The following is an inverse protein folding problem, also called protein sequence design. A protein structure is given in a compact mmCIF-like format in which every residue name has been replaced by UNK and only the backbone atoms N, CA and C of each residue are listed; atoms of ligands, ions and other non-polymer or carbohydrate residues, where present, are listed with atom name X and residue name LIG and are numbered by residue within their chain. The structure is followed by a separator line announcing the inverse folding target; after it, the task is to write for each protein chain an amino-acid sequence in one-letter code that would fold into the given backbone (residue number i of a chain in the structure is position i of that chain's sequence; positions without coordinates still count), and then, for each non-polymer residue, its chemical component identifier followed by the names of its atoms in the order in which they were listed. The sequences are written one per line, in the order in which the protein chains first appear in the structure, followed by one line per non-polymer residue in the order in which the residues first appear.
data_IF_749530711119
#
_entry.id   IF_749530711119
#
_cell.length_a   1.000
_cell.length_b   1.000
_cell.length_c   1.000
_cell.angle_alpha   90.00
_cell.angle_beta   90.00
_cell.angle_gamma   90.00
#
_symmetry.space_group_name_H-M   'P 1'
#
loop_
_entity.id
_entity.type
_entity.pdbx_description
1 polymer ?
#
# COMPACT_ATOMS: atom_id res chain seq x y z
N UNK A 1 2.21 -9.00 17.26
CA UNK A 1 2.12 -8.02 18.18
C UNK A 1 1.20 -8.22 19.55
N UNK A 2 2.12 -7.24 20.64
CA UNK A 2 0.96 -6.66 21.94
C UNK A 2 0.11 -6.11 21.76
N UNK A 3 -0.87 -6.01 22.67
CA UNK A 3 -2.21 -5.30 22.75
C UNK A 3 -1.21 -4.02 23.15
N UNK A 4 -0.39 -3.32 23.76
CA UNK A 4 0.23 -2.20 24.14
C UNK A 4 0.82 -1.58 22.23
N UNK A 5 1.55 -2.91 21.73
CA UNK A 5 1.59 -2.65 20.47
C UNK A 5 0.97 -2.11 19.54
N UNK A 6 -0.17 -2.62 19.54
CA UNK A 6 -1.26 -2.19 18.37
C UNK A 6 -1.98 -0.88 19.38
N UNK A 7 -2.37 -0.83 19.91
CA UNK A 7 -2.78 0.33 20.70
C UNK A 7 -1.74 1.69 20.35
N UNK A 8 -0.05 1.45 20.19
CA UNK A 8 0.86 2.36 19.88
C UNK A 8 0.43 2.88 18.60
N UNK A 9 0.50 1.85 17.80
CA UNK A 9 0.32 1.42 16.29
C UNK A 9 -1.28 2.77 15.97
N UNK A 10 -2.35 2.18 16.35
CA UNK A 10 -3.62 2.89 16.33
C UNK A 10 -3.66 4.43 16.19
N UNK A 11 -2.53 4.46 17.83
CA UNK A 11 -2.73 5.93 18.04
C UNK A 11 -1.81 6.92 17.30
N UNK A 12 -1.07 6.32 16.49
CA UNK A 12 0.16 7.44 15.60
C UNK A 12 -0.54 7.88 14.47
N UNK A 13 -0.80 9.16 14.74
CA UNK A 13 -0.68 9.80 13.61
C UNK A 13 0.22 9.94 12.60
N UNK A 14 -0.16 9.83 11.48
CA UNK A 14 1.07 9.68 10.21
C UNK A 14 1.02 10.67 9.59
N UNK A 15 2.24 11.62 9.97
CA UNK A 15 2.57 12.08 9.12
C UNK A 15 3.02 11.86 7.59
N UNK A 16 2.27 12.76 6.72
CA UNK A 16 2.16 12.97 5.76
C UNK A 16 2.93 13.88 4.89
N UNK A 17 4.12 13.52 3.93
CA UNK A 17 5.32 14.70 3.15
C UNK A 17 4.36 15.80 2.98
N UNK A 18 4.30 16.94 2.46
CA UNK A 18 3.67 17.95 1.38
C UNK A 18 3.91 17.73 0.06
N UNK A 19 2.59 17.57 -0.40
CA UNK A 19 1.91 18.00 -1.43
C UNK A 19 1.53 16.00 -1.94
N UNK A 20 2.06 14.82 -0.71
CA UNK A 20 1.45 13.64 -0.91
C UNK A 20 0.17 13.60 -0.17
N UNK A 21 -0.45 12.45 -0.45
CA UNK A 21 -1.90 11.96 0.24
C UNK A 21 -2.07 10.13 0.44
N UNK A 22 -2.42 10.36 1.55
CA UNK A 22 -2.13 8.16 1.86
C UNK A 22 -4.10 7.90 1.48
N UNK A 23 -4.32 6.84 1.29
CA UNK A 23 -5.50 6.18 1.10
C UNK A 23 -5.32 4.92 0.40
N UNK A 24 -6.36 4.00 -0.19
CA UNK A 24 -6.55 2.76 -0.90
C UNK A 24 -6.34 3.14 -2.21
N UNK A 25 -5.91 1.51 -2.49
CA UNK A 25 -5.83 1.79 -3.95
C UNK A 25 -7.24 1.95 -5.02
N UNK A 26 -7.16 2.30 -5.75
CA UNK A 26 -8.51 2.34 -6.96
C UNK A 26 -8.60 1.59 -7.48
N UNK A 27 -9.59 0.27 -7.43
CA UNK A 27 -9.84 -1.12 -7.94
C UNK A 27 -9.72 -0.89 -9.68
N UNK A 28 -9.92 0.15 -10.12
CA UNK A 28 -10.46 -0.18 -11.72
C UNK A 28 -9.44 0.84 -12.29
N UNK A 29 -8.12 1.62 -11.51
CA UNK A 29 -7.16 2.62 -12.37
C UNK A 29 -6.05 2.10 -12.27
N UNK A 30 -5.92 1.16 -10.74
CA UNK A 30 -4.79 1.14 -10.18
C UNK A 30 -3.83 -0.26 -10.27
N UNK A 31 -5.04 -1.42 -10.34
CA UNK A 31 -4.54 -2.39 -10.46
C UNK A 31 -3.62 -3.37 -11.93
N UNK A 32 -3.52 -2.51 -12.60
CA UNK A 32 -2.78 -2.30 -14.05
C UNK A 32 -1.41 -1.69 -13.74
N UNK A 33 -1.87 -0.73 -12.77
CA UNK A 33 -0.16 0.07 -12.46
C UNK A 33 0.63 -0.99 -11.62
N UNK A 34 -0.20 -1.56 -10.79
CA UNK A 34 0.66 -2.33 -9.87
C UNK A 34 0.95 -3.52 -10.12
N UNK A 35 -0.03 -4.34 -11.44
CA UNK A 35 0.85 -5.44 -11.61
C UNK A 35 1.99 -5.17 -12.85
N UNK A 36 2.06 -3.79 -13.27
CA UNK A 36 3.13 -3.27 -13.90
C UNK A 36 4.40 -3.56 -13.44
N UNK A 37 4.46 -3.34 -12.19
CA UNK A 37 5.73 -3.22 -11.25
C UNK A 37 6.70 -4.38 -11.16
N UNK A 38 6.02 -5.23 -11.38
CA UNK A 38 6.66 -6.83 -11.10
C UNK A 38 7.53 -6.46 -12.53
N UNK A 39 8.62 -7.42 -12.39
CA UNK A 39 9.31 -7.88 -13.16
C UNK A 39 9.05 -9.19 -14.78
N UNK A 40 7.69 -9.92 -13.54
CA UNK A 40 7.57 -11.20 -14.64
C UNK A 40 5.98 -11.20 -14.13
N UNK A 41 5.03 -10.04 -13.96
CA UNK A 41 3.84 -9.82 -14.44
C UNK A 41 3.54 -9.85 -15.29
N UNK A 42 2.28 -10.30 -15.84
CA UNK A 42 1.69 -10.20 -17.15
C UNK A 42 0.12 -9.81 -16.99
N UNK A 43 -0.69 -9.60 -18.22
CA UNK A 43 -1.83 -8.83 -18.34
C UNK A 43 -2.67 -9.84 -17.19
N UNK A 44 -2.46 -11.37 -17.58
CA UNK A 44 -3.43 -12.14 -16.60
C UNK A 44 -3.47 -12.36 -14.91
N UNK A 45 -2.09 -11.31 -14.47
CA UNK A 45 -2.04 -10.94 -13.01
C UNK A 45 -2.93 -10.12 -12.82
N UNK A 46 -3.54 -9.63 -13.76
CA UNK A 46 -4.60 -7.93 -13.25
C UNK A 46 -5.76 -8.41 -12.15
N UNK A 47 -6.48 -9.51 -12.81
CA UNK A 47 -7.13 -9.97 -12.28
C UNK A 47 -7.34 -10.17 -10.61
N UNK A 48 -6.25 -10.90 -10.35
CA UNK A 48 -5.82 -11.34 -8.82
C UNK A 48 -5.48 -10.25 -8.25
N UNK A 49 -4.47 -8.79 -8.97
CA UNK A 49 -4.16 -8.07 -8.16
C UNK A 49 -5.41 -7.11 -8.20
N UNK A 50 -7.11 -6.64 -8.90
CA UNK A 50 -7.99 -6.43 -8.42
C UNK A 50 -8.65 -7.00 -7.43
N UNK A 51 -8.30 -8.62 -7.58
CA UNK A 51 -9.32 -9.29 -5.94
C UNK A 51 -8.49 -8.89 -5.07
N UNK A 52 -7.16 -9.23 -4.78
CA UNK A 52 -6.50 -8.36 -3.86
C UNK A 52 -6.98 -7.26 -2.96
N UNK A 53 -6.44 -6.35 -4.19
CA UNK A 53 -7.62 -4.76 -3.68
C UNK A 53 -8.87 -4.75 -3.14
N UNK A 54 -9.70 -5.67 -3.69
CA UNK A 54 -11.32 -5.56 -3.42
C UNK A 54 -11.26 -6.46 -1.86
N UNK A 55 -10.67 -7.53 -1.39
CA UNK A 55 -10.68 -7.83 -0.48
C UNK A 55 -10.09 -8.20 0.95
N UNK A 56 -8.74 -7.68 0.53
CA UNK A 56 -7.68 -7.63 1.44
C UNK A 56 -7.19 -6.00 1.58
N UNK A 57 -6.73 -5.93 2.87
CA UNK A 57 -6.13 -4.96 2.93
C UNK A 57 -5.27 -4.32 2.35
N UNK A 58 -5.06 -2.60 1.86
CA UNK A 58 -4.03 -2.08 0.75
C UNK A 58 -4.34 -0.57 1.12
N UNK A 59 -3.28 -0.01 1.03
CA UNK A 59 -2.83 0.93 1.50
C UNK A 59 -2.12 1.70 -0.33
N UNK A 60 -1.61 2.77 -0.86
CA UNK A 60 -1.46 3.70 -1.76
C UNK A 60 -1.12 5.21 -1.19
N UNK A 61 -0.28 5.58 -1.38
CA UNK A 61 0.39 7.36 -1.81
C UNK A 61 0.01 7.76 -3.13
N UNK A 62 -0.47 8.52 -3.31
CA UNK A 62 -0.65 9.74 -4.26
C UNK A 62 0.14 11.02 -4.26
N UNK A 63 0.82 11.31 -5.07
CA UNK A 63 1.25 12.90 -5.47
C UNK A 63 0.47 13.25 -7.00
N UNK A 64 -0.14 14.61 -6.70
CA UNK A 64 -0.84 15.29 -7.80
C UNK A 64 -1.67 14.08 -8.25
N UNK A 65 -2.87 13.38 -7.74
CA UNK A 65 -3.75 12.44 -8.20
C UNK A 65 -3.05 11.40 -8.34
N UNK A 66 -1.81 11.17 -8.71
CA UNK A 66 -1.52 9.67 -9.31
C UNK A 66 -0.36 9.08 -7.87
N UNK A 67 -0.84 7.45 -8.32
CA UNK A 67 -0.17 6.70 -7.11
C UNK A 67 1.31 6.47 -7.56
N UNK A 68 2.33 6.87 -6.47
CA UNK A 68 3.33 6.61 -6.85
C UNK A 68 4.10 5.45 -5.40
N UNK A 69 3.44 5.19 -4.69
CA UNK A 69 3.65 3.90 -4.20
C UNK A 69 2.63 2.92 -3.60
N UNK A 70 2.87 2.05 -2.80
CA UNK A 70 1.29 1.06 -2.26
C UNK A 70 2.24 -0.25 -1.77
N UNK A 71 1.63 -0.77 -0.86
CA UNK A 71 1.35 -2.26 -0.12
C UNK A 71 0.51 -2.85 0.03
N UNK A 72 0.25 -4.10 0.06
CA UNK A 72 -0.81 -5.10 -0.22
C UNK A 72 -0.52 -6.24 0.98
N UNK A 73 -1.63 -6.80 0.99
CA UNK A 73 -1.58 -8.37 1.50
C UNK A 73 -1.58 -9.16 0.72
N UNK A 74 -0.78 -10.75 1.07
CA UNK A 74 -1.14 -11.82 -0.06
C UNK A 74 -2.36 -12.85 0.93
N UNK A 75 -3.07 -13.28 0.01
CA UNK A 75 -4.48 -14.42 0.77
C UNK A 75 -3.88 -14.85 1.80
N UNK A 76 -2.51 -15.29 1.98
CA UNK A 76 -2.16 -16.35 3.22
C UNK A 76 -1.92 -14.87 4.65
N UNK A 77 -2.41 -13.64 4.30
CA UNK A 77 -2.06 -12.67 5.34
C UNK A 77 -0.64 -12.21 5.81
N UNK A 78 0.36 -12.27 4.79
CA UNK A 78 1.41 -11.92 4.52
C UNK A 78 1.53 -10.49 3.64
N UNK A 79 2.37 -9.66 4.59
CA UNK A 79 2.61 -8.36 3.80
C UNK A 79 3.56 -8.74 2.73
N UNK A 80 2.52 -8.08 1.08
CA UNK A 80 3.52 -8.70 0.07
C UNK A 80 3.17 -6.99 -0.85
N UNK A 81 4.18 -7.16 -2.08
CA UNK A 81 4.22 -5.91 -2.76
C UNK A 81 4.65 -4.74 -2.15
N UNK A 82 5.26 -4.19 -1.22
CA UNK A 82 5.72 -3.23 -0.68
C UNK A 82 6.98 -2.16 -2.11
N UNK A 83 6.17 -1.66 -2.56
CA UNK A 83 6.81 -0.34 -3.70
C UNK A 83 6.49 1.03 -3.38
N UNK A 84 7.22 1.75 -4.13
CA UNK A 84 8.04 2.91 -4.38
C UNK A 84 8.58 3.37 -5.61
N UNK A 85 7.78 4.07 -6.37
CA UNK A 85 8.87 4.18 -7.67
C UNK A 85 9.96 5.44 -7.74
N UNK A 86 10.92 4.98 -8.12
CA UNK A 86 12.31 5.82 -7.95
C UNK A 86 12.67 6.87 -7.37
N UNK A 87 11.78 7.67 -8.17
CA UNK A 87 11.98 9.58 -8.29
C UNK A 87 11.36 10.18 -6.99
N UNK A 88 10.45 8.96 -6.11
CA UNK A 88 9.53 9.11 -4.79
C UNK A 88 10.32 8.40 -3.76
N UNK A 89 11.41 7.69 -4.01
CA UNK A 89 12.66 7.60 -2.31
C UNK A 89 12.97 8.38 -2.01
N UNK A 90 13.41 7.60 -1.02
CA UNK A 90 14.47 9.13 0.03
C UNK A 90 13.53 9.56 0.90
N UNK A 91 11.82 9.49 0.32
CA UNK A 91 11.03 10.76 1.76
C UNK A 91 10.67 10.05 2.61
N UNK A 92 10.75 8.57 2.87
CA UNK A 92 10.23 8.04 4.05
C UNK A 92 8.47 7.26 3.78
N UNK A 93 8.53 7.23 2.36
CA UNK A 93 7.34 7.03 1.69
C UNK A 93 7.35 5.33 2.34
N UNK A 94 7.81 4.72 2.41
CA UNK A 94 7.84 3.50 2.65
C UNK A 94 7.65 3.21 4.40
N UNK A 95 8.04 3.75 4.77
CA UNK A 95 7.68 3.44 6.30
C UNK A 95 6.66 4.21 6.31
N UNK A 96 5.84 4.81 5.80
CA UNK A 96 4.52 5.75 5.94
C UNK A 96 3.28 4.61 5.39
N UNK A 97 3.79 4.06 3.95
CA UNK A 97 3.23 2.41 3.89
C UNK A 97 2.56 1.92 4.90
N UNK A 98 4.03 0.89 5.76
CA UNK A 98 3.99 0.29 6.25
C UNK A 98 3.25 0.31 7.64
N UNK A 99 2.95 1.43 8.26
CA UNK A 99 2.82 2.22 9.18
C UNK A 99 0.83 2.15 9.14
N UNK A 100 0.42 3.03 8.13
CA UNK A 100 -0.66 2.63 7.62
C UNK A 100 -1.61 1.51 6.96
N UNK A 101 -0.35 0.18 6.25
CA UNK A 101 -0.68 -1.18 7.06
C UNK A 101 -0.95 -1.70 7.73
N UNK A 102 -0.14 -1.60 8.56
CA UNK A 102 -0.44 -2.17 9.67
C UNK A 102 -1.58 -1.22 10.58
N UNK A 103 -2.12 -0.25 10.83
CA UNK A 103 -3.23 -0.06 11.15
C UNK A 103 -4.39 -0.31 10.50
N UNK A 104 -4.34 -1.26 9.32
CA UNK A 104 -5.48 -1.47 8.68
C UNK A 104 -5.18 -3.25 8.87
N UNK A 105 -4.80 -3.45 9.56
CA UNK A 105 -4.62 -5.42 9.73
C UNK A 105 -4.99 -5.35 11.22
N UNK A 106 -5.20 -4.09 12.19
CA UNK A 106 -5.49 -4.46 13.80
C UNK A 106 -6.87 -4.03 13.74
N UNK A 107 -7.45 -5.85 14.25
CA UNK A 107 -8.92 -5.96 14.41
C UNK A 107 -9.24 -5.42 15.69
#
# INVERSE_FOLDING_TARGET
MTDEQMKKVMQKRLEVPEGYTIGTPNLQHEARCMTGTWSYGDDGDIELTREKIRRLPSVCIRKDGQMIGFYMLESLGWLNHHFVFEEHRGKGLGRLLELAQAQNCIW
#
